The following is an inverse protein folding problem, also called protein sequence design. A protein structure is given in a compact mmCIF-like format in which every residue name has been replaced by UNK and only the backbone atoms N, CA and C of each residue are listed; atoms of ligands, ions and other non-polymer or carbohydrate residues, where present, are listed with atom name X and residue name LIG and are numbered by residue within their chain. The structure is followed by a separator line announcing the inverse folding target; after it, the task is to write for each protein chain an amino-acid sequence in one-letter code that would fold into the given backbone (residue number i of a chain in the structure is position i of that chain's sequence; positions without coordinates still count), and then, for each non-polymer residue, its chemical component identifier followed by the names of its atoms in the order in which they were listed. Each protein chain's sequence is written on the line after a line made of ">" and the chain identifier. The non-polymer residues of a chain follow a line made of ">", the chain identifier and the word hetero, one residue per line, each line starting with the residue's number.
data_IF_873124132706
#
_entry.id   IF_873124132706
#
_cell.length_a   1.000
_cell.length_b   1.000
_cell.length_c   1.000
_cell.angle_alpha   90.00
_cell.angle_beta   90.00
_cell.angle_gamma   90.00
#
_symmetry.space_group_name_H-M   'P 1'
#
loop_
_entity.id
_entity.type
_entity.pdbx_description
1 polymer ?
#
# COMPACT_ATOMS: atom_id res chain seq x y z
N UNK A 1 23.34 4.87 29.71
CA UNK A 1 22.30 5.85 28.76
C UNK A 1 21.65 5.21 27.69
N UNK A 2 20.71 4.27 27.04
CA UNK A 2 20.67 3.99 26.12
C UNK A 2 20.09 4.97 25.24
N UNK A 3 20.84 5.75 23.51
CA UNK A 3 19.93 6.63 23.51
C UNK A 3 18.50 5.63 22.26
N UNK A 4 17.80 5.86 22.38
CA UNK A 4 16.27 5.14 21.69
C UNK A 4 16.66 6.39 20.63
N UNK A 5 16.83 5.70 19.55
CA UNK A 5 16.89 6.12 17.70
C UNK A 5 15.28 5.91 17.51
N UNK A 6 14.93 7.25 17.56
CA UNK A 6 13.53 7.10 17.40
C UNK A 6 13.50 6.94 15.52
N UNK A 7 13.03 5.66 15.63
CA UNK A 7 12.50 5.13 14.20
C UNK A 7 12.02 6.13 13.73
N UNK A 8 12.60 6.70 12.30
CA UNK A 8 11.44 7.77 11.80
C UNK A 8 10.45 6.78 11.13
N UNK A 9 9.03 7.10 11.61
CA UNK A 9 7.99 6.25 10.75
C UNK A 9 8.06 7.25 9.50
N UNK A 10 8.12 6.35 8.60
CA UNK A 10 8.10 7.24 7.19
C UNK A 10 6.20 7.18 6.87
N UNK A 11 6.34 8.96 7.00
CA UNK A 11 4.61 9.44 6.85
C UNK A 11 4.27 9.09 5.47
N UNK A 12 4.88 8.43 4.63
CA UNK A 12 4.42 7.87 3.58
C UNK A 12 4.67 6.67 3.06
N UNK A 13 3.93 5.65 2.27
CA UNK A 13 4.54 4.25 1.43
C UNK A 13 3.77 4.01 0.47
N UNK A 14 4.70 3.45 -0.66
CA UNK A 14 4.51 3.29 -1.66
C UNK A 14 4.19 1.88 -2.00
N UNK A 15 3.40 1.42 -2.36
CA UNK A 15 2.79 -0.46 -2.57
C UNK A 15 2.56 -0.52 -4.31
N UNK A 16 3.75 -1.30 -4.68
CA UNK A 16 3.97 -1.73 -6.16
C UNK A 16 3.53 -3.15 -6.07
N UNK A 17 2.64 -3.80 -7.08
CA UNK A 17 2.23 -4.28 -7.48
C UNK A 17 2.76 -5.12 -8.88
N UNK A 18 4.12 -6.29 -8.55
CA UNK A 18 4.73 -6.41 -9.54
C UNK A 18 4.78 -6.79 -10.94
N UNK A 19 3.48 -7.01 -10.84
CA UNK A 19 2.93 -7.52 -12.77
C UNK A 19 2.58 -6.00 -13.47
N UNK A 20 3.21 -4.97 -12.91
CA UNK A 20 3.36 -3.51 -13.41
C UNK A 20 4.72 -3.84 -14.00
N UNK A 21 5.01 -3.51 -15.51
CA UNK A 21 5.96 -3.87 -16.37
C UNK A 21 7.30 -2.57 -15.62
N UNK A 22 8.24 -3.09 -15.31
CA UNK A 22 8.84 -2.45 -14.89
C UNK A 22 9.22 -1.75 -13.57
N UNK A 23 8.51 -2.99 -12.65
CA UNK A 23 8.06 -2.37 -11.52
C UNK A 23 9.69 -1.74 -10.18
N UNK A 24 10.52 -2.62 -10.71
CA UNK A 24 11.77 -2.50 -10.29
C UNK A 24 12.64 -1.26 -10.48
N UNK A 25 12.40 -0.66 -11.82
CA UNK A 25 12.27 0.95 -11.86
C UNK A 25 11.39 1.72 -11.55
N UNK A 26 10.71 1.43 -10.89
CA UNK A 26 9.25 2.44 -10.17
C UNK A 26 10.09 2.56 -8.72
N UNK A 27 10.12 1.10 -8.35
CA UNK A 27 11.06 0.93 -7.04
C UNK A 27 12.20 1.28 -6.78
N UNK A 28 13.36 1.78 -7.92
CA UNK A 28 14.32 2.48 -7.60
C UNK A 28 14.31 4.06 -7.70
N UNK A 29 12.92 4.56 -8.47
CA UNK A 29 12.87 5.81 -8.50
C UNK A 29 11.83 6.37 -7.43
N UNK A 30 11.69 5.61 -6.41
CA UNK A 30 10.86 6.66 -5.27
C UNK A 30 12.33 6.75 -4.56
N UNK A 31 11.29 8.77 -3.95
CA UNK A 31 12.10 8.88 -3.05
C UNK A 31 12.53 8.63 -2.02
N UNK A 32 14.09 8.96 -1.63
CA UNK A 32 14.70 8.53 0.05
C UNK A 32 13.72 8.86 1.00
N UNK A 33 13.52 8.34 1.68
CA UNK A 33 12.77 8.52 3.12
C UNK A 33 11.10 7.82 2.90
N UNK A 34 10.56 7.54 2.11
CA UNK A 34 9.61 7.06 1.84
C UNK A 34 9.82 5.11 1.60
N UNK A 35 8.78 4.71 2.39
CA UNK A 35 8.88 3.02 2.52
C UNK A 35 7.91 2.44 1.03
N UNK A 36 8.83 1.46 1.02
CA UNK A 36 7.98 0.96 -0.44
C UNK A 36 8.13 -0.51 -0.53
N UNK A 37 6.73 -1.03 -0.56
CA UNK A 37 6.50 -2.38 -0.03
C UNK A 37 6.14 -3.17 -1.58
N UNK A 38 6.52 -3.87 -1.68
CA UNK A 38 6.18 -4.90 -2.95
C UNK A 38 4.83 -5.56 -2.54
N UNK A 39 3.72 -5.94 -3.26
CA UNK A 39 2.66 -6.53 -3.15
C UNK A 39 2.72 -7.93 -3.39
N UNK A 40 2.39 -8.74 -2.86
CA UNK A 40 2.32 -10.48 -3.69
C UNK A 40 1.15 -10.48 -4.24
N UNK A 41 1.60 -11.08 -5.87
CA UNK A 41 0.34 -11.38 -6.89
C UNK A 41 -0.55 -12.35 -6.54
N UNK A 42 0.37 -13.13 -5.47
CA UNK A 42 -1.21 -14.32 -5.32
C UNK A 42 -1.65 -14.23 -4.55
N UNK A 43 -2.09 -12.95 -3.38
CA UNK A 43 -2.52 -12.68 -2.26
C UNK A 43 -3.69 -11.48 -2.76
N UNK A 44 -4.79 -11.34 -1.70
CA UNK A 44 -5.98 -10.46 -1.88
C UNK A 44 -4.70 -8.57 -1.44
N UNK A 45 -4.47 -7.89 -2.73
CA UNK A 45 -3.83 -6.80 -2.42
C UNK A 45 -4.30 -5.49 -1.11
N UNK A 46 -5.73 -5.27 -1.23
CA UNK A 46 -6.28 -5.10 -0.27
C UNK A 46 -6.34 -4.87 1.21
N UNK A 47 -6.68 -6.42 1.47
CA UNK A 47 -6.29 -7.24 2.36
C UNK A 47 -4.61 -7.08 2.79
N UNK A 48 -3.87 -7.12 2.07
CA UNK A 48 -2.15 -6.68 2.11
C UNK A 48 -1.77 -5.44 3.14
N UNK A 49 -2.42 -4.39 2.11
CA UNK A 49 -2.33 -3.08 2.94
C UNK A 49 -2.85 -2.49 4.05
N UNK A 50 -4.30 -3.31 3.68
CA UNK A 50 -4.98 -2.93 5.18
C UNK A 50 -3.79 -3.67 6.60
N UNK A 51 -3.44 -5.03 6.23
CA UNK A 51 -2.84 -5.48 6.98
C UNK A 51 -1.27 -4.82 7.57
N UNK A 52 -0.48 -4.10 6.67
CA UNK A 52 0.80 -3.05 6.77
C UNK A 52 0.03 -2.07 7.37
N UNK A 53 -0.70 -1.02 6.94
CA UNK A 53 -1.41 0.27 7.92
C UNK A 53 -1.87 0.25 9.21
N UNK A 54 -2.40 -1.04 9.94
CA UNK A 54 -2.45 -1.50 10.81
C UNK A 54 -1.39 -1.65 11.68
N UNK A 55 -0.25 -1.60 11.61
CA UNK A 55 0.97 -2.02 11.55
C UNK A 55 2.17 -0.79 12.13
N UNK A 56 1.23 0.31 11.23
CA UNK A 56 2.14 1.55 11.21
C UNK A 56 1.62 2.71 11.39
N UNK A 57 2.23 3.45 12.26
CA UNK A 57 1.99 4.34 12.96
C UNK A 57 2.12 5.98 12.36
N UNK A 58 1.34 6.62 12.43
CA UNK A 58 1.93 8.28 11.67
C UNK A 58 2.04 7.95 10.28
N UNK A 59 1.38 7.33 9.30
CA UNK A 59 1.52 7.50 7.93
C UNK A 59 0.44 8.45 7.62
N UNK A 60 0.56 9.27 6.74
CA UNK A 60 -0.04 10.33 6.20
C UNK A 60 -0.87 9.66 5.05
N UNK A 61 -0.23 8.89 3.91
CA UNK A 61 -0.07 8.87 2.80
C UNK A 61 0.01 7.42 2.38
N UNK A 62 -0.99 6.60 1.47
CA UNK A 62 -0.31 5.45 0.94
C UNK A 62 -0.69 5.63 -0.66
N UNK A 63 0.31 5.16 -1.52
CA UNK A 63 0.59 5.33 -2.95
C UNK A 63 0.60 4.27 -3.49
N UNK A 64 -0.38 4.00 -4.34
CA UNK A 64 -0.54 2.54 -4.75
C UNK A 64 -0.36 2.17 -6.73
N UNK A 65 0.44 1.92 -6.81
CA UNK A 65 1.01 1.37 -8.21
C UNK A 65 0.53 0.01 -8.39
N UNK A 66 -0.03 -0.02 -9.75
CA UNK A 66 -0.88 -1.14 -10.06
C UNK A 66 -1.43 -0.88 -11.41
N UNK A 67 -1.09 -2.10 -12.08
CA UNK A 67 -2.24 -2.29 -13.37
C UNK A 67 -3.63 -1.65 -13.49
N UNK A 68 -4.26 -1.50 -14.52
CA UNK A 68 -5.29 -1.29 -14.41
C UNK A 68 -6.17 -1.01 -15.73
N UNK A 69 -7.56 -0.72 -15.63
CA UNK A 69 -8.51 -0.72 -17.25
C UNK A 69 -9.03 -0.03 -16.36
N UNK A 70 -10.45 0.44 -17.48
CA UNK A 70 -11.19 1.45 -17.14
C UNK A 70 -12.00 1.37 -16.14
N UNK A 71 -12.12 2.03 -14.71
CA UNK A 71 -12.77 1.75 -13.85
C UNK A 71 -12.59 0.26 -12.82
N UNK A 72 -11.23 -0.11 -13.08
CA UNK A 72 -10.33 -1.06 -12.26
C UNK A 72 -9.45 -0.96 -12.23
N UNK A 73 -9.30 -1.22 -10.37
CA UNK A 73 -7.32 -1.65 -10.65
C UNK A 73 -7.61 -3.39 -10.43
N UNK A 74 -6.39 -3.92 -11.18
CA UNK A 74 -5.56 -5.06 -10.73
C UNK A 74 -4.23 -5.06 -9.47
N UNK A 75 -4.87 -5.62 -8.17
CA UNK A 75 -4.32 -5.12 -7.30
C UNK A 75 -3.71 -6.70 -6.26
N UNK A 76 -2.72 -7.21 -6.29
CA UNK A 76 -2.51 -8.95 -6.04
C UNK A 76 -3.61 -9.45 -6.57
N UNK A 77 -3.75 -10.48 -6.01
CA UNK A 77 -5.12 -11.12 -7.02
C UNK A 77 -6.29 -10.83 -7.08
N UNK A 78 -6.38 -9.55 -6.14
CA UNK A 78 -8.19 -8.80 -6.42
C UNK A 78 -8.15 -8.05 -7.39
N UNK A 79 -9.02 -7.46 -7.77
CA UNK A 79 -9.99 -6.33 -8.18
C UNK A 79 -10.34 -5.31 -7.68
N UNK A 80 -10.25 -4.08 -7.60
CA UNK A 80 -10.80 -3.04 -7.00
C UNK A 80 -11.62 -2.27 -8.13
N UNK A 81 -12.75 -2.24 -8.20
CA UNK A 81 -13.47 -1.94 -8.96
C UNK A 81 -15.07 -1.56 -8.40
N UNK A 82 -15.79 -0.85 -9.18
CA UNK A 82 -17.24 -0.87 -9.22
C UNK A 82 -18.30 -1.76 -8.50
N UNK A 83 -17.99 -3.06 -8.77
CA UNK A 83 -18.57 -4.39 -8.20
C UNK A 83 -18.10 -4.87 -7.24
N UNK A 84 -16.69 -4.60 -6.68
CA UNK A 84 -15.86 -5.01 -5.25
C UNK A 84 -15.76 -3.68 -4.52
N UNK A 85 -16.28 -2.82 -4.77
CA UNK A 85 -15.75 -1.35 -3.95
C UNK A 85 -16.28 -1.50 -2.78
N UNK A 86 -17.82 -2.00 -2.45
CA UNK A 86 -18.42 -2.09 -1.53
C UNK A 86 -18.30 -3.09 -0.55
N UNK A 87 -17.29 -4.10 -0.71
CA UNK A 87 -16.71 -5.18 -0.35
C UNK A 87 -15.42 -4.68 0.71
N UNK A 88 -14.51 -3.90 -0.10
CA UNK A 88 -13.23 -3.59 0.49
C UNK A 88 -13.77 -2.13 1.00
N UNK A 89 -14.67 -1.72 1.14
CA UNK A 89 -14.97 0.31 1.41
C UNK A 89 -14.55 -0.06 3.19
N UNK A 90 -15.17 -0.88 3.88
CA UNK A 90 -14.56 -0.92 5.40
C UNK A 90 -12.85 -0.77 5.40
N UNK A 91 -12.58 -1.70 4.85
CA UNK A 91 -11.12 -1.62 5.03
C UNK A 91 -10.57 -0.31 4.86
N UNK A 92 -10.75 0.10 3.30
CA UNK A 92 -10.35 1.38 3.25
C UNK A 92 -10.33 2.47 4.18
N UNK A 93 -11.83 2.25 4.21
CA UNK A 93 -12.32 3.42 5.25
C UNK A 93 -11.15 3.50 6.63
N UNK A 94 -10.71 2.40 7.40
CA UNK A 94 -10.11 2.15 8.63
C UNK A 94 -8.29 2.53 8.05
N UNK A 95 -7.90 2.58 6.66
CA UNK A 95 -6.47 2.86 6.40
C UNK A 95 -5.95 3.97 7.27
N UNK A 96 -6.79 5.11 7.32
CA UNK A 96 -6.56 6.32 7.93
C UNK A 96 -7.28 6.95 9.26
N UNK A 97 -8.70 6.13 9.92
CA UNK A 97 -9.32 6.55 10.75
C UNK A 97 -9.30 5.67 11.62
N UNK A 98 -8.27 4.36 11.67
CA UNK A 98 -7.83 3.98 12.57
C UNK A 98 -6.31 3.59 12.55
N UNK A 99 -5.56 4.22 13.03
CA UNK A 99 -3.79 4.04 13.12
C UNK A 99 -3.76 3.59 14.07
N UNK A 100 -2.85 2.95 14.38
CA UNK A 100 -2.44 2.30 15.76
C UNK A 100 -1.97 3.35 17.00
#
# INVERSE_FOLDING_TARGET
>A
MTQFKKVASSAEIVFIDPRVDGWECLMTGVKPGIEVIIINPKEDGVEQITTVLQWRHGVTAAHIVAQGSPGCLYLGNCRLCLDTLDYYAWQMHEWFTNPP
#
